data_IF_358729510969
#
_entry.id   IF_358729510969
#
_cell.length_a   1.000
_cell.length_b   1.000
_cell.length_c   1.000
_cell.angle_alpha   90.00
_cell.angle_beta   90.00
_cell.angle_gamma   90.00
#
_symmetry.space_group_name_H-M   'P 1'
#
loop_
_entity.id
_entity.type
_entity.pdbx_description
1 polymer ?
#
# COMPACT_ATOMS: atom_id res chain seq x y z
N UNK A 1 32.39 -19.23 4.43
CA UNK A 1 32.29 -17.78 3.49
C UNK A 1 31.51 -17.09 4.53
N UNK A 2 32.22 -15.93 5.21
CA UNK A 2 31.41 -15.17 6.19
C UNK A 2 30.36 -14.32 5.04
N UNK A 3 28.83 -14.32 6.08
CA UNK A 3 27.93 -13.73 5.20
C UNK A 3 28.68 -12.12 4.97
N UNK A 4 28.86 -11.34 4.15
CA UNK A 4 29.35 -9.82 4.21
C UNK A 4 28.03 -9.70 4.70
N UNK A 5 28.02 -8.22 5.75
CA UNK A 5 26.95 -7.68 5.95
C UNK A 5 26.30 -7.03 4.49
N UNK A 6 25.34 -7.58 4.22
CA UNK A 6 24.30 -6.90 3.25
C UNK A 6 23.80 -5.75 3.66
N UNK A 7 24.51 -4.67 2.84
CA UNK A 7 24.31 -3.33 3.55
C UNK A 7 22.35 -3.13 3.21
N UNK A 8 21.77 -2.87 4.19
CA UNK A 8 20.23 -3.06 4.10
C UNK A 8 20.19 -1.51 3.31
N UNK A 9 19.59 -1.38 2.34
CA UNK A 9 18.90 0.10 1.08
C UNK A 9 17.96 -0.07 1.29
N UNK A 10 17.18 1.32 1.34
CA UNK A 10 16.29 2.32 1.46
C UNK A 10 15.40 2.40 0.01
N UNK A 11 13.91 2.51 0.09
CA UNK A 11 13.15 3.47 -0.95
C UNK A 11 12.35 3.76 0.48
N UNK A 12 12.48 5.20 0.11
CA UNK A 12 11.93 6.38 1.10
C UNK A 12 10.43 6.73 0.10
N UNK A 13 9.50 6.97 0.28
CA UNK A 13 8.26 7.29 -0.78
C UNK A 13 7.26 8.47 -0.03
N UNK A 14 6.88 9.22 -0.60
CA UNK A 14 6.06 10.50 -0.25
C UNK A 14 4.91 9.90 0.28
N UNK A 15 4.11 10.56 2.05
CA UNK A 15 2.90 10.28 2.93
C UNK A 15 1.78 9.96 1.71
N UNK A 16 1.12 9.05 2.03
CA UNK A 16 -0.05 8.47 1.05
C UNK A 16 -1.36 8.78 1.43
N UNK A 17 -2.26 10.17 1.15
CA UNK A 17 -2.93 10.73 1.62
C UNK A 17 -4.44 10.84 0.84
N UNK A 18 -4.58 9.53 0.99
CA UNK A 18 -5.93 9.18 0.51
C UNK A 18 -7.02 8.30 1.13
N UNK A 19 -8.35 8.03 0.53
CA UNK A 19 -8.68 6.68 1.07
C UNK A 19 -8.13 5.36 0.90
N UNK A 20 -8.41 4.84 2.22
CA UNK A 20 -7.57 3.53 2.21
C UNK A 20 -7.30 2.74 1.72
N UNK A 21 -8.44 2.13 0.36
CA UNK A 21 -8.45 1.08 -0.80
C UNK A 21 -6.92 1.83 -1.91
N UNK A 22 -6.92 3.44 -2.07
CA UNK A 22 -5.84 4.28 -2.76
C UNK A 22 -4.70 3.64 -2.03
N UNK A 23 -4.82 4.05 -0.90
CA UNK A 23 -3.48 4.09 0.29
C UNK A 23 -2.88 2.38 -0.04
N UNK A 24 -3.69 1.28 0.00
CA UNK A 24 -3.21 0.04 -0.14
C UNK A 24 -2.86 -0.05 -1.34
N UNK A 25 -3.46 0.53 -2.41
CA UNK A 25 -2.85 0.47 -4.22
C UNK A 25 -1.56 0.64 -4.04
N UNK A 26 -1.17 2.25 -3.51
CA UNK A 26 -0.30 2.97 -3.87
C UNK A 26 1.12 2.05 -2.82
N UNK A 27 0.69 1.87 -1.79
CA UNK A 27 2.00 0.86 -0.95
C UNK A 27 2.17 -0.34 -1.75
N UNK A 28 1.86 -0.90 -2.35
CA UNK A 28 1.62 -2.07 -2.99
C UNK A 28 2.79 -1.81 -4.41
N UNK A 29 2.46 -0.59 -5.07
CA UNK A 29 3.29 -0.05 -5.83
C UNK A 29 5.02 0.34 -5.46
N UNK A 30 4.74 1.00 -4.35
CA UNK A 30 5.90 1.43 -3.43
C UNK A 30 6.74 0.09 -3.18
N UNK A 31 6.34 -0.84 -2.22
CA UNK A 31 6.61 -2.18 -2.16
C UNK A 31 7.15 -2.96 -3.41
N UNK A 32 6.81 -2.96 -4.79
CA UNK A 32 7.29 -3.60 -5.66
C UNK A 32 8.18 -2.95 -6.72
N UNK A 33 8.18 -1.32 -6.42
CA UNK A 33 8.96 -0.45 -6.71
C UNK A 33 10.29 -0.68 -5.75
N UNK A 34 10.38 -0.93 -4.57
CA UNK A 34 11.23 -1.17 -3.21
C UNK A 34 12.42 -2.50 -3.83
N UNK A 35 11.25 -3.54 -4.40
CA UNK A 35 11.62 -4.78 -5.00
C UNK A 35 12.63 -4.37 -5.93
N UNK A 36 12.15 -4.20 -7.16
CA UNK A 36 12.52 -3.50 -8.41
C UNK A 36 14.25 -2.89 -8.61
N UNK A 37 13.87 -2.15 -7.45
CA UNK A 37 15.46 -1.07 -6.87
C UNK A 37 16.27 -1.91 -5.71
N UNK A 38 16.04 -3.25 -5.86
CA UNK A 38 16.71 -4.15 -4.60
C UNK A 38 16.66 -3.18 -2.84
N UNK A 39 15.74 -3.32 -2.88
CA UNK A 39 15.34 -1.52 -1.28
C UNK A 39 14.68 -2.10 -0.91
N UNK A 40 14.69 -2.23 0.90
CA UNK A 40 13.32 -2.14 1.34
C UNK A 40 12.82 -0.97 1.40
N UNK A 41 11.22 -1.01 1.56
CA UNK A 41 10.71 0.24 1.43
C UNK A 41 10.52 1.06 2.68
N UNK A 42 10.71 1.82 2.96
CA UNK A 42 10.30 2.60 4.38
C UNK A 42 9.46 2.54 4.65
N UNK A 43 8.77 2.30 5.66
CA UNK A 43 7.34 2.27 6.31
C UNK A 43 6.68 3.67 5.66
N UNK A 44 5.89 3.42 5.04
CA UNK A 44 5.43 5.03 4.86
C UNK A 44 4.48 5.26 5.80
N UNK A 45 3.78 6.53 6.04
CA UNK A 45 2.46 6.36 6.98
C UNK A 45 1.64 6.59 6.28
N UNK A 46 0.74 5.99 6.57
CA UNK A 46 -0.97 6.15 6.41
C UNK A 46 -1.78 7.18 6.49
N UNK A 47 -2.94 7.56 6.38
CA UNK A 47 -3.75 8.40 6.45
C UNK A 47 -5.11 8.57 6.53
N UNK A 48 -5.74 9.26 7.79
CA UNK A 48 -6.76 8.78 8.46
C UNK A 48 -8.32 9.34 7.42
N UNK A 49 -8.08 9.67 6.62
CA UNK A 49 -8.75 10.64 5.44
C UNK A 49 -10.11 10.33 5.50
N UNK A 50 -11.09 10.66 6.14
CA UNK A 50 -12.30 10.19 5.80
C UNK A 50 -13.23 11.62 4.99
N UNK A 51 -11.78 12.49 5.07
CA UNK A 51 -12.55 13.70 3.79
C UNK A 51 -11.46 13.67 2.76
N UNK A 52 -11.59 13.39 1.78
CA UNK A 52 -10.92 13.79 0.47
C UNK A 52 -10.16 15.75 0.31
N UNK A 53 -10.95 16.49 1.22
CA UNK A 53 -10.85 17.62 0.65
C UNK A 53 -9.65 18.72 1.92
N UNK A 54 -9.68 18.21 3.24
CA UNK A 54 -8.98 18.84 4.04
C UNK A 54 -7.44 18.07 4.21
N UNK A 55 -6.70 18.59 3.29
CA UNK A 55 -5.69 17.81 3.27
C UNK A 55 -4.96 18.35 4.35
N UNK A 56 -5.09 19.67 4.78
CA UNK A 56 -4.25 20.29 5.89
C UNK A 56 -4.50 19.73 7.90
N UNK A 57 -5.74 18.91 7.40
CA UNK A 57 -5.96 18.34 9.08
C UNK A 57 -5.59 16.61 9.04
N UNK A 58 -4.83 16.38 8.62
CA UNK A 58 -4.76 14.55 7.96
C UNK A 58 -3.53 14.47 8.99
N UNK A 59 -3.77 13.99 10.32
CA UNK A 59 -2.67 13.13 10.73
C UNK A 59 -2.37 12.16 10.30
N UNK A 60 -1.11 11.86 10.06
CA UNK A 60 -0.68 10.56 9.47
C UNK A 60 -0.75 9.28 11.19
N UNK A 61 -1.49 8.14 10.33
CA UNK A 61 -1.94 6.76 10.79
C UNK A 61 -0.32 6.21 10.57
N UNK A 62 -0.14 5.60 11.75
CA UNK A 62 0.86 4.06 11.76
C UNK A 62 0.62 3.12 11.43
N UNK A 63 1.56 2.50 9.66
CA UNK A 63 1.17 1.29 9.37
C UNK A 63 0.73 0.34 10.88
N UNK A 64 1.42 0.15 12.05
CA UNK A 64 1.01 -0.91 13.06
C UNK A 64 -0.46 -0.58 13.90
N UNK A 65 -1.05 0.74 13.08
CA UNK A 65 -2.53 1.28 13.70
C UNK A 65 -3.48 0.07 12.77
N UNK A 66 -3.21 -0.70 11.92
CA UNK A 66 -3.74 -0.94 10.74
C UNK A 66 -3.43 -2.25 10.38
N UNK A 67 -2.36 -2.16 10.13
CA UNK A 67 -1.80 -3.47 9.76
C UNK A 67 -0.66 -4.57 10.62
N UNK A 68 -0.59 -5.51 10.84
CA UNK A 68 0.81 -5.88 11.78
C UNK A 68 2.13 -5.88 10.54
N UNK A 69 2.99 -5.02 11.45
CA UNK A 69 4.13 -5.17 10.49
C UNK A 69 4.83 -6.78 10.46
N UNK A 70 5.18 -7.04 11.50
CA UNK A 70 5.79 -8.24 11.67
C UNK A 70 5.36 -9.00 11.11
N UNK A 71 3.81 -9.40 10.79
CA UNK A 71 3.09 -10.65 9.78
C UNK A 71 2.95 -10.24 8.88
N UNK A 72 3.17 -9.20 8.18
CA UNK A 72 3.50 -8.54 6.63
C UNK A 72 4.88 -8.89 6.38
N UNK A 73 6.29 -8.53 6.94
CA UNK A 73 7.42 -9.17 6.53
C UNK A 73 7.59 -10.55 6.61
N UNK A 74 6.90 -11.03 7.46
CA UNK A 74 7.06 -12.65 7.43
C UNK A 74 5.92 -13.45 6.01
N UNK A 75 5.07 -12.86 5.78
CA UNK A 75 4.27 -13.48 4.68
C UNK A 75 4.95 -13.18 3.16
N UNK A 76 5.43 -11.91 3.81
CA UNK A 76 6.34 -10.95 1.87
C UNK A 76 7.89 -11.80 2.07
N UNK A 77 8.21 -12.41 3.14
CA UNK A 77 9.30 -13.00 2.93
C UNK A 77 10.16 -13.26 1.72
N UNK A 78 11.30 -13.10 1.34
CA UNK A 78 12.19 -13.15 -0.16
C UNK A 78 10.74 -12.62 -1.16
N UNK A 79 9.78 -11.71 -0.79
CA UNK A 79 9.11 -10.99 -1.89
C UNK A 79 9.47 -9.72 -2.04
N UNK A 80 8.72 -8.99 -0.73
CA UNK A 80 8.90 -7.80 -0.18
C UNK A 80 9.34 -7.22 1.01
N UNK A 81 10.09 -6.17 1.23
CA UNK A 81 10.43 -5.69 2.81
C UNK A 81 10.16 -4.25 3.37
N UNK A 82 9.64 -4.63 4.23
CA UNK A 82 9.28 -3.42 5.05
C UNK A 82 10.64 -3.28 6.04
N UNK A 83 10.76 -1.88 6.22
CA UNK A 83 12.07 -1.27 7.08
C UNK A 83 11.27 0.08 8.09
N UNK A 84 11.84 0.23 9.21
CA UNK A 84 11.34 1.05 9.87
C UNK A 84 12.67 2.35 10.00
N UNK A 85 11.98 4.06 10.50
CA UNK A 85 13.50 4.63 9.85
C UNK A 85 14.03 4.66 10.98
N UNK A 86 14.25 3.65 11.78
CA UNK A 86 14.96 3.25 13.17
C UNK A 86 16.08 2.39 12.77
N UNK A 87 15.84 1.67 11.18
CA UNK A 87 16.51 1.18 10.94
C UNK A 87 17.73 1.61 10.13
N UNK A 88 17.84 3.20 10.02
CA UNK A 88 18.70 4.26 9.30
C UNK A 88 19.73 4.06 9.64
N UNK A 89 20.78 4.22 8.96
CA UNK A 89 22.54 4.50 9.53
C UNK A 89 23.06 5.32 9.07
N UNK A 90 22.14 6.34 8.20
CA UNK A 90 22.49 7.48 7.84
C UNK A 90 24.03 7.86 7.13
N UNK A 91 24.72 6.61 7.02
CA UNK A 91 25.74 6.38 6.40
C UNK A 91 26.46 6.70 4.92
N UNK A 92 25.04 7.58 4.61
CA UNK A 92 25.51 8.30 2.66
C UNK A 92 24.21 9.48 3.21
N UNK A 93 24.50 10.12 1.78
CA UNK A 93 23.61 11.49 1.60
C UNK A 93 22.42 10.52 1.00
N UNK A 94 20.93 11.50 1.24
CA UNK A 94 19.79 10.72 0.77
C UNK A 94 20.09 11.34 -0.92
N UNK A 95 19.80 10.18 -1.51
CA UNK A 95 19.71 10.79 -3.25
C UNK A 95 17.82 10.89 -3.48
N UNK A 96 17.32 11.97 -3.89
CA UNK A 96 16.22 12.75 -4.56
C UNK A 96 15.73 12.35 -5.54
N UNK A 97 15.01 11.24 -5.89
CA UNK A 97 14.54 10.92 -6.97
C UNK A 97 13.21 11.43 -7.34
N UNK A 98 13.66 12.75 -8.38
CA UNK A 98 11.76 13.54 -9.00
C UNK A 98 11.25 12.47 -9.40
N UNK A 99 9.70 12.45 -9.35
CA UNK A 99 9.19 11.89 -10.15
C UNK A 99 9.23 12.48 -11.31
N UNK A 100 8.98 11.91 -12.29
CA UNK A 100 8.59 13.08 -13.43
C UNK A 100 6.57 13.26 -13.52
N UNK A 101 6.28 14.18 -14.20
CA UNK A 101 4.88 15.11 -13.83
C UNK A 101 4.10 15.41 -15.48
N UNK A 102 3.13 16.15 -15.48
CA UNK A 102 1.94 16.58 -16.03
C UNK A 102 1.89 15.79 -17.74
N UNK A 103 1.30 16.46 -18.66
CA UNK A 103 0.83 15.87 -19.78
C UNK A 103 1.77 14.66 -20.68
N UNK A 104 2.88 15.04 -20.54
CA UNK A 104 4.08 14.16 -21.66
C UNK A 104 4.67 12.77 -20.83
N UNK A 105 3.74 12.50 -19.36
CA UNK A 105 4.38 11.40 -18.45
C UNK A 105 3.55 10.27 -18.84
N UNK A 106 4.16 9.61 -19.57
CA UNK A 106 3.65 8.14 -20.25
C UNK A 106 3.99 6.96 -19.52
N UNK A 107 2.80 5.86 -19.46
CA UNK A 107 3.57 4.83 -19.15
C UNK A 107 4.55 4.13 -19.23
N UNK A 108 5.49 4.25 -20.74
CA UNK A 108 6.54 3.45 -21.04
C UNK A 108 8.03 4.65 -20.36
N UNK A 109 7.59 6.04 -20.32
CA UNK A 109 8.39 6.89 -19.89
C UNK A 109 9.32 6.96 -18.47
N UNK A 110 7.43 6.40 -17.65
CA UNK A 110 7.52 6.19 -16.03
C UNK A 110 8.29 4.75 -15.63
N UNK A 111 8.07 3.60 -16.93
CA UNK A 111 9.02 2.22 -16.49
C UNK A 111 10.61 2.74 -17.10
N UNK A 112 10.69 3.33 -18.09
CA UNK A 112 11.85 3.55 -18.42
C UNK A 112 12.89 4.35 -17.47
N UNK A 113 12.08 5.81 -16.83
CA UNK A 113 12.67 6.15 -15.83
C UNK A 113 13.09 5.15 -14.42
N UNK A 114 12.20 4.26 -13.85
CA UNK A 114 12.46 3.17 -13.27
C UNK A 114 13.63 2.33 -13.39
N UNK A 115 13.89 2.11 -14.97
CA UNK A 115 14.93 0.96 -15.27
C UNK A 115 16.37 1.97 -15.24
N UNK A 116 15.82 3.07 -15.83
CA UNK A 116 17.48 3.88 -15.19
C UNK A 116 17.69 4.07 -13.61
N UNK A 117 17.10 4.28 -12.67
CA UNK A 117 17.80 4.28 -11.78
C UNK A 117 17.94 2.84 -10.36
N UNK A 118 17.54 1.52 -11.80
CA UNK A 118 17.50 0.43 -11.23
C UNK A 118 19.63 0.30 -11.37
N UNK A 119 19.71 0.82 -12.06
CA UNK A 119 21.56 0.63 -12.65
C UNK A 119 22.72 1.08 -11.09
N UNK A 120 23.43 0.11 -11.16
CA UNK A 120 24.45 0.15 -10.10
C UNK A 120 24.65 1.48 -9.39
N UNK A 121 24.89 2.90 -10.34
CA UNK A 121 25.45 3.77 -9.87
C UNK A 121 24.66 4.47 -8.75
N UNK A 122 23.29 4.45 -8.58
CA UNK A 122 22.55 4.50 -7.44
C UNK A 122 22.86 3.92 -5.99
N UNK A 123 23.70 2.70 -6.05
CA UNK A 123 23.63 1.64 -4.87
C UNK A 123 24.68 2.21 -4.23
N UNK A 124 24.95 3.17 -4.44
CA UNK A 124 26.36 4.25 -3.72
C UNK A 124 25.26 4.64 -2.26
N UNK A 125 24.01 5.15 -2.82
CA UNK A 125 23.35 5.39 -1.66
C UNK A 125 22.42 4.23 -1.13
N UNK A 126 22.62 4.66 0.29
CA UNK A 126 21.52 4.05 1.11
C UNK A 126 20.46 3.79 1.01
N UNK A 127 20.14 5.59 0.87
CA UNK A 127 18.55 5.33 1.00
C UNK A 127 18.01 6.68 -0.34
N UNK A 128 17.35 5.99 -1.21
CA UNK A 128 16.36 6.98 -2.41
C UNK A 128 15.10 6.88 -2.00
N UNK A 129 15.20 8.56 -2.11
CA UNK A 129 13.85 9.15 -1.92
C UNK A 129 13.25 9.77 -2.78
N UNK A 130 11.80 9.12 -3.31
CA UNK A 130 11.06 9.76 -4.43
C UNK A 130 9.93 11.15 -3.90
N UNK A 131 10.21 11.80 -4.83
CA UNK A 131 9.97 13.33 -4.40
C UNK A 131 8.84 13.77 -5.74
N UNK A 132 7.71 14.46 -5.81
CA UNK A 132 7.18 15.19 -6.66
C UNK A 132 5.44 15.21 -5.97
N UNK A 133 5.01 15.88 -7.17
CA UNK A 133 3.20 15.50 -6.76
C UNK A 133 2.82 13.94 -7.18
N UNK A 134 1.61 13.27 -6.24
CA UNK A 134 0.66 12.71 -6.71
C UNK A 134 0.98 10.67 -6.54
N UNK A 135 -0.16 10.58 -6.26
CA UNK A 135 -0.34 9.07 -5.36
C UNK A 135 0.18 7.80 -5.78
N UNK A 136 0.57 7.56 -7.10
CA UNK A 136 0.83 6.48 -8.12
C UNK A 136 1.90 6.26 -8.28
N UNK A 137 2.71 6.58 -7.54
CA UNK A 137 4.27 6.50 -7.45
C UNK A 137 4.81 6.04 -8.48
N UNK A 138 4.39 4.88 -9.22
CA UNK A 138 4.63 4.70 -10.65
C UNK A 138 2.85 4.60 -11.32
N UNK A 139 2.64 4.16 -12.51
CA UNK A 139 1.45 3.51 -12.99
C UNK A 139 1.34 2.05 -12.89
N UNK A 140 0.65 1.64 -13.15
CA UNK A 140 0.49 -0.16 -12.87
C UNK A 140 1.39 -0.64 -14.28
N UNK A 141 2.80 -1.17 -13.79
CA UNK A 141 3.69 -1.60 -14.40
C UNK A 141 3.70 -3.08 -14.21
N UNK A 142 3.46 -3.69 -13.18
CA UNK A 142 3.45 -4.87 -12.59
C UNK A 142 2.02 -5.74 -13.01
N UNK A 143 2.79 -7.36 -12.24
CA UNK A 143 1.54 -8.00 -13.48
C UNK A 143 0.21 -7.66 -11.51
N UNK A 144 -0.62 -8.25 -12.30
CA UNK A 144 -2.04 -8.52 -11.19
C UNK A 144 -1.51 -9.29 -9.90
N UNK A 145 -0.90 -10.58 -10.26
CA UNK A 145 -0.16 -11.51 -9.17
C UNK A 145 0.65 -10.58 -8.38
N UNK A 146 1.10 -9.81 -8.65
CA UNK A 146 2.57 -9.58 -8.05
C UNK A 146 1.35 -8.18 -6.85
N UNK A 147 0.58 -7.57 -7.18
CA UNK A 147 -0.26 -6.81 -6.15
C UNK A 147 -1.23 -7.56 -5.33
N UNK A 148 -1.80 -8.84 -6.13
CA UNK A 148 -2.34 -9.99 -4.98
C UNK A 148 -1.10 -10.26 -3.94
N UNK A 149 -0.43 -10.42 -4.46
CA UNK A 149 0.87 -10.89 -3.22
C UNK A 149 1.21 -9.79 -2.53
N UNK A 150 1.43 -8.57 -2.29
CA UNK A 150 1.40 -7.96 -1.80
C UNK A 150 0.14 -7.62 -0.92
N UNK A 151 -0.78 -7.66 -1.42
CA UNK A 151 -2.09 -7.64 -0.24
C UNK A 151 -2.61 -8.50 0.46
N UNK A 152 -1.98 -9.99 0.35
CA UNK A 152 -2.29 -11.13 0.62
C UNK A 152 -1.26 -11.02 2.48
N UNK A 153 -0.08 -10.44 1.91
CA UNK A 153 0.64 -10.00 3.33
C UNK A 153 0.08 -8.93 4.11
N UNK A 154 -0.96 -7.90 3.88
CA UNK A 154 -1.56 -7.34 4.47
C UNK A 154 -2.52 -7.74 5.73
N UNK A 155 -2.20 -7.95 7.14
CA UNK A 155 -2.85 -8.96 7.75
C UNK A 155 -3.70 -7.27 8.88
N UNK A 156 -4.28 -7.47 9.16
CA UNK A 156 -4.97 -6.97 10.38
C UNK A 156 -4.22 -6.63 11.72
N UNK A 157 -4.57 -5.80 12.30
CA UNK A 157 -4.04 -5.85 13.73
C UNK A 157 -4.90 -6.59 14.70
N UNK A 158 -4.67 -7.18 15.70
CA UNK A 158 -5.50 -8.02 16.45
C UNK A 158 -6.61 -7.16 16.97
N UNK A 159 -6.70 -6.23 17.65
CA UNK A 159 -7.82 -5.82 18.01
C UNK A 159 -9.03 -5.41 16.66
N UNK A 160 -8.81 -4.66 15.52
CA UNK A 160 -9.53 -4.62 14.83
C UNK A 160 -10.05 -5.97 13.91
N UNK A 161 -9.02 -7.15 14.02
CA UNK A 161 -9.83 -8.14 13.93
C UNK A 161 -11.02 -8.86 14.76
N UNK A 162 -10.45 -8.94 16.31
CA UNK A 162 -11.30 -9.08 17.51
C UNK A 162 -12.47 -8.37 17.28
N UNK A 163 -12.91 -7.06 16.54
CA UNK A 163 -13.78 -6.32 16.77
C UNK A 163 -14.99 -7.25 15.10
N UNK A 164 -13.94 -7.38 14.52
CA UNK A 164 -14.39 -8.16 13.20
C UNK A 164 -15.40 -9.34 13.27
N UNK A 165 -14.48 -10.18 13.98
CA UNK A 165 -15.12 -11.34 14.64
C UNK A 165 -16.60 -11.14 15.24
N UNK A 166 -16.50 -10.22 16.22
CA UNK A 166 -17.80 -10.19 17.05
C UNK A 166 -18.96 -9.35 16.37
N UNK A 167 -18.44 -8.85 15.66
CA UNK A 167 -19.83 -8.16 14.43
C UNK A 167 -20.43 -9.46 13.34
N UNK A 168 -19.43 -10.00 12.92
CA UNK A 168 -19.74 -11.33 12.60
C UNK A 168 -20.60 -12.46 13.68
N UNK A 169 -19.76 -12.70 14.05
CA UNK A 169 -20.92 -13.27 15.27
C UNK A 169 -22.06 -13.01 15.62
N UNK A 170 -22.61 -11.51 15.90
CA UNK A 170 -23.98 -11.20 16.03
C UNK A 170 -24.95 -11.19 14.86
N UNK A 171 -24.41 -10.78 13.68
CA UNK A 171 -24.62 -11.39 12.00
C UNK A 171 -25.38 -12.68 12.19
N UNK A 172 -24.61 -13.71 12.30
CA UNK A 172 -24.66 -15.21 12.22
C UNK A 172 -25.84 -15.25 13.35
N UNK A 173 -25.47 -14.87 14.63
CA UNK A 173 -26.81 -14.91 15.55
C UNK A 173 -27.93 -14.55 15.43
N UNK A 174 -28.22 -13.78 14.88
CA UNK A 174 -29.46 -12.86 14.44
C UNK A 174 -30.08 -13.75 13.19
N UNK A 175 -28.97 -14.15 12.06
CA UNK A 175 -29.53 -15.13 10.83
C UNK A 175 -30.25 -16.37 11.49
N UNK A 176 -29.99 -17.18 12.72
CA UNK A 176 -29.95 -18.56 13.17
C UNK A 176 -31.05 -18.35 14.00
N UNK A 177 -31.32 -17.10 14.62
CA UNK A 177 -32.98 -17.18 15.58
C UNK A 177 -34.56 -17.07 14.02
N UNK A 178 -33.52 -16.29 13.26
CA UNK A 178 -34.65 -16.25 11.55
C UNK A 178 -34.96 -17.71 11.21
N UNK A 179 -33.67 -18.44 11.08
CA UNK A 179 -33.57 -19.74 10.47
C UNK A 179 -33.92 -21.29 11.55
N UNK A 180 -34.08 -21.00 12.71
CA UNK A 180 -34.47 -22.48 13.84
C UNK A 180 -33.04 -22.88 13.90
N UNK A 181 -31.73 -22.52 12.95
CA UNK A 181 -30.13 -23.02 13.01
C UNK A 181 -29.58 -23.02 13.80
N UNK A 182 -28.39 -23.53 13.58
CA UNK A 182 -27.24 -23.30 14.36
C UNK A 182 -26.51 -22.39 14.01
N UNK A 183 -26.21 -21.20 14.83
CA UNK A 183 -25.24 -19.99 14.67
C UNK A 183 -24.03 -20.70 13.69
N UNK A 184 -23.39 -21.12 14.19
CA UNK A 184 -22.27 -21.75 13.14
C UNK A 184 -22.55 -22.23 12.22
N UNK A 185 -23.60 -22.28 11.56
CA UNK A 185 -24.12 -23.16 10.18
C UNK A 185 -24.48 -22.18 9.43
N UNK A 186 -25.26 -20.83 10.21
CA UNK A 186 -25.81 -19.86 9.49
C UNK A 186 -24.84 -19.20 8.41
N UNK A 187 -25.26 -19.06 7.21
CA UNK A 187 -24.77 -18.42 5.72
C UNK A 187 -24.67 -17.07 5.82
N UNK A 188 -24.21 -15.85 5.76
CA UNK A 188 -24.56 -14.76 5.13
C UNK A 188 -23.71 -14.46 3.97
N UNK A 189 -24.47 -13.46 2.99
CA UNK A 189 -23.57 -12.72 2.15
C UNK A 189 -23.54 -11.25 2.61
N UNK A 190 -21.91 -11.05 2.19
CA UNK A 190 -21.89 -9.50 2.30
C UNK A 190 -21.63 -8.57 1.16
N UNK A 191 -22.37 -7.60 1.17
CA UNK A 191 -22.31 -6.92 -0.30
C UNK A 191 -21.70 -5.54 -0.14
N UNK A 192 -21.09 -5.42 -0.74
CA UNK A 192 -20.15 -4.00 -0.72
C UNK A 192 -21.27 -3.30 -1.78
N UNK A 193 -21.45 -2.14 -1.38
CA UNK A 193 -22.60 -1.36 -2.42
C UNK A 193 -21.58 0.63 -2.12
N UNK A 194 -20.97 0.36 -3.19
CA UNK A 194 -20.31 1.53 -3.75
C UNK A 194 -21.41 2.68 -4.92
N UNK A 195 -22.55 3.24 -3.92
CA UNK A 195 -23.21 3.77 -4.77
C UNK A 195 -23.28 5.50 -4.37
N UNK A 196 -22.47 5.92 -3.74
CA UNK A 196 -22.23 7.13 -3.20
C UNK A 196 -22.45 8.49 -4.63
N UNK A 197 -22.78 9.50 -4.22
CA UNK A 197 -23.02 10.53 -5.61
C UNK A 197 -21.70 10.85 -6.39
N UNK A 198 -20.14 10.71 -5.90
CA UNK A 198 -19.15 10.58 -6.44
C UNK A 198 -18.77 9.76 -7.43
N UNK A 199 -19.36 8.25 -6.92
CA UNK A 199 -19.21 7.28 -8.00
C UNK A 199 -20.24 7.39 -9.11
N UNK A 200 -21.57 7.37 -8.74
CA UNK A 200 -22.30 7.66 -9.86
C UNK A 200 -22.34 8.74 -11.12
N UNK A 201 -20.96 9.84 -10.35
CA UNK A 201 -20.79 10.95 -11.45
C UNK A 201 -19.99 10.21 -12.01
N UNK A 202 -18.80 9.73 -11.30
CA UNK A 202 -17.89 8.77 -12.54
C UNK A 202 -18.62 7.91 -13.27
N UNK A 203 -19.21 6.60 -13.24
CA UNK A 203 -20.35 5.98 -14.25
C UNK A 203 -20.51 7.15 -15.09
N UNK A 204 -21.36 7.69 -15.27
CA UNK A 204 -22.28 8.63 -15.80
C UNK A 204 -21.10 9.28 -17.13
N UNK A 205 -20.01 9.00 -16.12
CA UNK A 205 -19.02 9.98 -17.38
C UNK A 205 -18.50 8.84 -18.31
N UNK A 206 -18.22 7.44 -17.54
CA UNK A 206 -17.94 6.25 -18.32
C UNK A 206 -18.74 5.95 -19.46
N UNK A 207 -20.09 6.18 -19.23
CA UNK A 207 -21.71 6.12 -20.14
C UNK A 207 -21.10 7.11 -21.69
N UNK A 208 -20.90 8.59 -21.02
CA UNK A 208 -20.77 9.38 -21.86
C UNK A 208 -19.87 9.30 -22.68
N UNK A 209 -18.42 8.41 -22.72
CA UNK A 209 -17.44 7.97 -23.25
C UNK A 209 -17.52 7.12 -23.99
N UNK A 210 -18.24 6.04 -24.02
CA UNK A 210 -18.60 4.82 -24.41
C UNK A 210 -19.43 5.22 -26.03
#
# INVERSE_FOLDING_TARGET
MKPGNVRMKFLEVPQIVWGLNNQKIAFARACLTARMLNRSLLMPSLSASLFYKEIDQLQPISFDKVFNFEKFNSFCHGFVHLSRYADLKNQSDVFELQKGSGRRWTLERDLDQLKDFSHQDYDVYETIRVVGKNPFLWHDHWPVSDYAKVFECLVLVDEISKEVNEVVSKIREVGSEINNASSYQTPYAAIHMRIEKDWMIHCKKREQRS
#
